data_IF_572903251784
#
_entry.id   IF_572903251784
#
_cell.length_a   1.000
_cell.length_b   1.000
_cell.length_c   1.000
_cell.angle_alpha   90.00
_cell.angle_beta   90.00
_cell.angle_gamma   90.00
#
_symmetry.space_group_name_H-M   'P 1'
#
loop_
_entity.id
_entity.type
_entity.pdbx_description
1 polymer ?
#
# COMPACT_ATOMS: atom_id res chain seq x y z
N UNK A 1 11.29 6.94 -27.28
CA UNK A 1 11.24 5.53 -26.84
C UNK A 1 10.99 5.94 -25.17
N UNK A 2 9.84 4.91 -24.53
CA UNK A 2 9.37 4.84 -23.49
C UNK A 2 10.43 3.88 -22.48
N UNK A 3 10.98 4.56 -21.58
CA UNK A 3 11.96 3.60 -20.20
C UNK A 3 10.89 2.91 -19.46
N UNK A 4 11.14 1.26 -19.50
CA UNK A 4 10.19 0.53 -18.40
C UNK A 4 11.69 0.79 -16.79
N UNK A 5 11.19 1.02 -16.16
CA UNK A 5 11.78 0.59 -14.84
C UNK A 5 11.04 -0.63 -14.10
N UNK A 6 11.83 -1.69 -13.62
CA UNK A 6 11.01 -2.08 -12.19
C UNK A 6 11.43 -1.81 -11.22
N UNK A 7 10.75 -1.63 -9.98
CA UNK A 7 10.81 -1.19 -8.58
C UNK A 7 10.47 -2.48 -7.45
N UNK A 8 11.00 -3.32 -6.69
CA UNK A 8 10.38 -3.62 -5.22
C UNK A 8 9.34 -2.64 -5.07
N UNK A 9 8.52 -3.14 -4.20
CA UNK A 9 7.49 -2.75 -3.61
C UNK A 9 8.01 -1.48 -2.57
N UNK A 10 8.97 -2.09 -1.59
CA UNK A 10 9.55 -0.96 -0.31
C UNK A 10 10.30 0.21 -1.50
N UNK A 11 10.82 -0.13 -2.49
CA UNK A 11 11.52 1.27 -3.40
C UNK A 11 10.18 1.91 -4.17
N UNK A 12 9.04 1.86 -4.26
CA UNK A 12 8.10 2.15 -4.56
C UNK A 12 7.48 2.99 -3.32
N UNK A 13 7.34 2.49 -1.72
CA UNK A 13 7.31 3.25 -0.96
C UNK A 13 8.26 4.40 -0.50
N UNK A 14 9.03 4.28 -1.04
CA UNK A 14 10.58 4.64 -1.01
C UNK A 14 10.05 6.07 -1.57
N UNK A 15 10.06 5.88 -2.75
CA UNK A 15 10.22 6.82 -3.94
C UNK A 15 8.61 7.74 -3.67
N UNK A 16 7.54 7.15 -2.87
CA UNK A 16 6.51 7.69 -2.87
C UNK A 16 6.07 8.70 -1.49
N UNK A 17 7.32 8.22 -1.18
CA UNK A 17 6.98 8.90 0.76
C UNK A 17 5.72 8.31 1.37
N UNK A 18 5.48 7.18 1.55
CA UNK A 18 4.00 6.76 1.76
C UNK A 18 4.49 5.67 2.74
N UNK A 19 5.58 5.69 3.66
CA UNK A 19 5.92 4.49 4.38
C UNK A 19 5.48 4.95 5.77
N UNK A 20 5.27 6.23 6.37
CA UNK A 20 4.14 6.43 7.22
C UNK A 20 2.66 6.12 7.43
N UNK A 21 2.52 6.55 5.91
CA UNK A 21 0.80 6.38 5.55
C UNK A 21 0.61 4.75 5.46
N UNK A 22 1.07 4.15 5.31
CA UNK A 22 0.74 2.62 5.40
C UNK A 22 1.26 2.08 6.78
N UNK A 23 1.87 2.51 7.38
CA UNK A 23 2.28 2.63 9.02
C UNK A 23 0.75 2.73 9.70
N UNK A 24 -0.11 3.81 9.37
CA UNK A 24 -1.05 4.52 9.57
C UNK A 24 -2.28 3.39 9.41
N UNK A 25 -1.86 2.94 8.04
CA UNK A 25 -3.34 1.67 7.59
C UNK A 25 -2.96 0.03 8.99
N UNK A 26 -2.06 0.12 8.57
CA UNK A 26 -1.36 -1.06 9.51
C UNK A 26 -1.91 -1.31 10.67
N UNK A 27 -1.75 0.22 11.69
CA UNK A 27 -2.04 0.19 13.04
C UNK A 27 -3.83 0.49 13.23
N UNK A 28 -4.47 0.91 12.25
CA UNK A 28 -5.77 1.19 12.10
C UNK A 28 -6.19 -0.38 11.65
N UNK A 29 -5.73 -0.84 10.94
CA UNK A 29 -6.33 -2.76 10.68
C UNK A 29 -6.03 -3.58 11.80
N UNK A 30 -4.54 -2.99 12.59
CA UNK A 30 -4.57 -4.04 13.98
C UNK A 30 -5.54 -3.56 15.01
N UNK A 31 -6.42 -2.55 15.13
CA UNK A 31 -6.82 -1.72 16.07
C UNK A 31 -8.46 -2.29 15.88
N UNK A 32 -9.11 -2.35 14.47
CA UNK A 32 -10.52 -2.85 13.77
C UNK A 32 -10.39 -4.01 14.46
N UNK A 33 -9.10 -4.92 14.27
CA UNK A 33 -9.28 -6.44 14.71
C UNK A 33 -9.35 -6.70 16.42
N UNK A 34 -9.60 -5.60 17.24
CA UNK A 34 -9.31 -5.51 18.56
C UNK A 34 -7.43 -5.67 18.97
N UNK A 35 -6.90 -5.11 18.02
CA UNK A 35 -5.42 -5.78 18.50
C UNK A 35 -5.02 -6.62 18.04
N UNK A 36 -3.55 -7.36 17.72
CA UNK A 36 -2.58 -8.22 16.91
C UNK A 36 -1.82 -8.94 17.88
N UNK A 37 -1.75 -9.97 18.12
CA UNK A 37 -0.58 -10.87 18.76
C UNK A 37 0.64 -10.67 18.21
N UNK A 38 1.98 -10.54 18.42
CA UNK A 38 3.28 -10.20 18.37
C UNK A 38 3.58 -11.12 16.70
N UNK A 39 3.19 -12.57 16.85
CA UNK A 39 3.26 -13.60 15.91
C UNK A 39 2.27 -13.38 14.46
N UNK A 40 1.38 -12.18 14.70
CA UNK A 40 0.27 -11.64 13.86
C UNK A 40 0.48 -10.79 13.38
N UNK A 41 2.01 -10.12 13.78
CA UNK A 41 2.17 -8.70 13.14
C UNK A 41 2.51 -8.68 11.54
N UNK A 42 3.34 -9.43 11.54
CA UNK A 42 4.44 -9.67 10.37
C UNK A 42 3.25 -10.22 8.95
N UNK A 43 2.54 -11.37 9.47
CA UNK A 43 1.47 -11.57 8.59
C UNK A 43 0.45 -10.53 7.92
N UNK A 44 0.36 -9.50 9.39
CA UNK A 44 -1.22 -8.65 8.65
C UNK A 44 0.03 -7.39 7.61
N UNK A 45 1.40 -7.04 8.35
CA UNK A 45 2.29 -6.36 7.53
C UNK A 45 2.13 -7.56 5.70
N UNK A 46 2.65 -8.36 5.98
CA UNK A 46 2.97 -8.87 4.68
C UNK A 46 1.36 -8.81 3.87
N UNK A 47 0.15 -9.27 4.21
CA UNK A 47 -1.15 -8.93 3.39
C UNK A 47 -1.04 -7.84 2.87
N UNK A 48 -0.91 -6.58 3.87
CA UNK A 48 -1.27 -5.54 3.22
C UNK A 48 -0.08 -5.09 2.18
N UNK A 49 1.07 -5.64 2.38
CA UNK A 49 1.90 -5.11 0.96
C UNK A 49 1.50 -6.00 -0.36
N UNK A 50 1.05 -7.15 -0.01
CA UNK A 50 0.68 -8.07 -1.47
C UNK A 50 -0.79 -7.55 -1.71
N UNK A 51 -1.51 -7.06 -0.98
CA UNK A 51 -2.77 -5.69 -1.35
C UNK A 51 -2.30 -4.87 -2.10
N UNK A 52 -1.39 -4.30 -1.63
CA UNK A 52 -1.06 -2.99 -2.51
C UNK A 52 0.18 -2.93 -3.62
N UNK A 53 0.75 -4.01 -3.87
CA UNK A 53 1.59 -5.15 -4.44
C UNK A 53 0.50 -5.53 -5.87
N UNK A 54 -0.03 -6.09 -5.59
CA UNK A 54 -1.48 -6.79 -6.70
C UNK A 54 -2.34 -5.20 -7.18
N UNK A 55 -2.33 -4.21 -6.38
CA UNK A 55 -3.15 -2.61 -6.46
C UNK A 55 -2.34 -2.62 -7.97
N UNK A 56 -0.80 -2.09 -7.56
CA UNK A 56 -0.34 -1.78 -8.74
C UNK A 56 0.39 -2.46 -9.76
N UNK A 57 0.44 -3.71 -9.39
CA UNK A 57 0.73 -4.72 -11.12
C UNK A 57 -0.75 -4.28 -11.81
N UNK A 58 -1.97 -4.31 -11.21
CA UNK A 58 -2.81 -3.61 -12.54
C UNK A 58 -3.07 -2.27 -12.68
N UNK A 59 -2.98 -1.54 -11.90
CA UNK A 59 -2.60 0.33 -12.49
C UNK A 59 -1.62 0.25 -13.51
N UNK A 60 -0.82 -0.68 -13.10
CA UNK A 60 0.49 -1.36 -14.46
C UNK A 60 0.18 -1.78 -15.82
N UNK A 61 -0.61 -2.84 -16.12
CA UNK A 61 -1.11 -3.46 -16.65
C UNK A 61 -2.24 -2.68 -17.32
N UNK A 62 -3.00 -1.29 -16.74
CA UNK A 62 -3.70 -0.78 -17.13
C UNK A 62 -3.43 0.43 -17.73
N UNK A 63 -1.74 1.00 -17.35
CA UNK A 63 -1.21 1.76 -18.38
C UNK A 63 -1.17 3.20 -17.23
N UNK A 64 -1.79 3.05 -16.31
CA UNK A 64 -2.02 4.04 -15.28
C UNK A 64 -0.93 4.38 -14.52
N UNK A 65 -0.64 3.43 -13.89
CA UNK A 65 0.89 3.27 -13.07
C UNK A 65 2.04 4.03 -14.21
N UNK A 66 2.50 5.61 -13.71
CA UNK A 66 3.36 6.49 -14.56
C UNK A 66 4.07 6.90 -13.28
N UNK A 67 5.52 7.30 -13.31
CA UNK A 67 6.24 7.99 -12.07
C UNK A 67 5.46 8.90 -11.92
N UNK A 68 4.94 9.98 -12.43
CA UNK A 68 4.80 11.20 -11.92
C UNK A 68 2.78 10.99 -10.90
N UNK A 69 2.21 9.61 -11.74
CA UNK A 69 0.56 9.35 -10.99
C UNK A 69 1.04 8.51 -9.68
N UNK A 70 2.60 8.05 -9.31
CA UNK A 70 2.73 6.54 -8.49
C UNK A 70 2.35 7.46 -7.39
N UNK A 71 3.33 8.33 -6.44
CA UNK A 71 2.30 8.77 -5.30
C UNK A 71 0.91 9.16 -5.06
N UNK A 72 -0.09 9.53 -6.34
CA UNK A 72 -1.32 9.34 -6.22
C UNK A 72 -2.03 8.24 -5.96
N UNK A 73 -1.10 6.91 -6.58
CA UNK A 73 -2.36 5.91 -6.67
C UNK A 73 -1.56 5.06 -5.34
N UNK A 74 -0.82 5.28 -5.17
CA UNK A 74 -0.49 4.32 -3.81
C UNK A 74 -1.13 5.13 -2.39
N UNK A 75 -0.94 6.32 -2.29
CA UNK A 75 -1.81 7.02 -1.51
C UNK A 75 -3.13 6.87 -1.68
N UNK A 76 -4.13 7.20 -2.61
CA UNK A 76 -5.61 7.02 -2.91
C UNK A 76 -6.34 5.41 -2.46
N UNK A 77 -5.14 4.44 -2.88
CA UNK A 77 -5.38 3.25 -2.20
C UNK A 77 -5.09 3.12 -1.12
N UNK A 78 -4.36 3.70 -0.09
CA UNK A 78 -4.13 3.98 1.38
C UNK A 78 -5.53 4.25 2.14
N UNK A 79 -5.23 5.39 1.33
CA UNK A 79 -7.24 6.37 1.82
C UNK A 79 -8.18 5.62 1.87
N UNK A 80 -8.41 4.95 0.83
CA UNK A 80 -9.87 4.20 0.22
C UNK A 80 -9.72 2.91 1.74
N UNK A 81 -8.63 2.37 1.56
CA UNK A 81 -8.54 1.48 3.36
C UNK A 81 -8.62 1.64 4.48
N UNK A 82 -7.94 2.83 4.89
CA UNK A 82 -8.06 3.75 5.63
C UNK A 82 -9.39 4.06 6.07
N UNK A 83 -10.43 4.17 5.02
CA UNK A 83 -11.70 4.82 5.17
C UNK A 83 -12.81 3.49 5.42
N UNK A 84 -12.21 2.11 5.02
CA UNK A 84 -12.77 1.05 4.90
C UNK A 84 -13.08 0.60 6.46
N UNK A 85 -11.74 0.81 7.16
CA UNK A 85 -11.40 0.39 8.35
C UNK A 85 -11.53 0.80 9.75
N UNK A 86 -11.81 2.89 9.19
CA UNK A 86 -12.21 3.71 10.26
C UNK A 86 -13.64 3.90 10.04
N UNK A 87 -14.26 3.09 9.49
CA UNK A 87 -16.38 3.22 8.74
C UNK A 87 -17.05 2.69 9.63
N UNK A 88 -16.22 1.56 10.93
CA UNK A 88 -16.81 0.34 11.71
C UNK A 88 -17.49 1.29 13.11
#
# INVERSE_FOLDING_TARGET
>A
MSLKVRFTIAQVLDITDEEDHLHELVTATARARGGVLDDEVEPLIFGILEDLEDHLVEQSRAGKFRGPDMKKIVSAWIDERLAEVGGG
#
